data_IF_169820749526
#
_entry.id   IF_169820749526
#
_cell.length_a   1.000
_cell.length_b   1.000
_cell.length_c   1.000
_cell.angle_alpha   90.00
_cell.angle_beta   90.00
_cell.angle_gamma   90.00
#
_symmetry.space_group_name_H-M   'P 1'
#
loop_
_entity.id
_entity.type
_entity.pdbx_description
1 polymer ?
#
# COMPACT_ATOMS: atom_id res chain seq x y z
N UNK A 1 -1.97 -9.99 29.30
CA UNK A 1 -0.48 -8.83 29.37
C UNK A 1 0.20 -9.25 29.26
N UNK A 2 1.03 -10.16 30.20
CA UNK A 2 2.68 -11.03 30.50
C UNK A 2 2.53 -11.41 29.11
N UNK A 3 1.97 -11.76 28.05
CA UNK A 3 2.64 -12.09 26.61
C UNK A 3 3.20 -11.27 25.77
N UNK A 4 2.48 -9.60 26.05
CA UNK A 4 2.59 -8.29 25.36
C UNK A 4 4.14 -8.01 25.38
N UNK A 5 4.98 -7.57 24.53
CA UNK A 5 6.05 -6.99 24.88
C UNK A 5 5.52 -5.52 25.30
N UNK A 6 6.51 -5.12 25.57
CA UNK A 6 6.72 -3.23 25.58
C UNK A 6 6.49 -2.13 25.00
N UNK A 7 5.68 -1.39 24.87
CA UNK A 7 5.28 -0.57 23.57
C UNK A 7 6.73 0.84 24.43
N UNK A 8 7.56 1.03 23.52
CA UNK A 8 8.24 1.67 23.37
C UNK A 8 8.41 3.03 22.19
N UNK A 9 9.12 3.85 22.13
CA UNK A 9 9.08 5.02 20.88
C UNK A 9 9.65 4.22 19.94
N UNK A 10 9.34 5.15 18.98
CA UNK A 10 9.99 4.98 17.59
C UNK A 10 11.32 4.94 17.41
N UNK A 11 11.73 5.86 18.49
CA UNK A 11 13.12 6.34 18.30
C UNK A 11 13.89 6.51 19.91
N UNK A 12 15.02 6.12 19.77
CA UNK A 12 15.55 5.85 21.42
C UNK A 12 16.44 4.34 21.22
N UNK A 13 17.43 4.64 22.39
CA UNK A 13 17.93 3.65 22.76
C UNK A 13 16.75 2.21 23.39
N UNK A 14 16.69 1.50 23.06
CA UNK A 14 15.42 0.87 23.14
C UNK A 14 16.29 -0.77 23.85
N UNK A 15 17.42 -1.10 23.12
CA UNK A 15 18.25 -1.90 23.33
C UNK A 15 19.22 -2.48 23.38
N UNK A 16 20.30 -3.27 23.46
CA UNK A 16 21.49 -3.27 22.67
C UNK A 16 21.57 -5.09 21.86
N UNK A 17 22.47 -5.06 20.78
CA UNK A 17 22.53 -6.00 20.17
C UNK A 17 23.78 -7.48 20.99
N UNK A 18 23.35 -8.50 20.92
CA UNK A 18 24.53 -9.89 21.25
C UNK A 18 25.60 -8.84 20.33
N UNK A 19 26.73 -9.08 21.45
CA UNK A 19 27.94 -8.77 20.57
C UNK A 19 28.47 -9.60 19.96
N UNK A 20 28.26 -11.02 20.18
CA UNK A 20 28.57 -12.59 19.36
C UNK A 20 28.35 -12.14 18.29
N UNK A 21 27.05 -11.43 17.60
CA UNK A 21 26.95 -11.54 16.08
C UNK A 21 27.61 -10.71 15.12
N UNK A 22 27.73 -9.76 15.90
CA UNK A 22 28.41 -8.41 14.99
C UNK A 22 29.78 -7.77 15.76
N UNK A 23 30.48 -8.21 16.34
CA UNK A 23 31.90 -8.22 17.27
C UNK A 23 31.81 -7.67 17.87
N UNK A 24 30.52 -6.44 18.06
CA UNK A 24 30.42 -5.54 19.29
C UNK A 24 29.03 -5.38 19.46
N UNK A 25 28.65 -5.02 21.04
CA UNK A 25 27.19 -4.77 21.07
C UNK A 25 26.43 -3.27 20.42
N UNK A 26 25.46 -3.42 19.77
CA UNK A 26 24.93 -2.24 18.65
C UNK A 26 23.92 -1.71 19.30
N UNK A 27 23.64 -0.78 19.91
CA UNK A 27 22.52 -0.17 20.09
C UNK A 27 21.34 -0.12 18.99
N UNK A 28 20.33 -0.83 19.63
CA UNK A 28 18.86 -0.93 19.00
C UNK A 28 18.24 0.66 19.17
N UNK A 29 18.05 1.55 18.07
CA UNK A 29 17.88 2.56 18.36
C UNK A 29 16.54 3.46 17.54
N UNK A 30 15.68 2.53 16.82
CA UNK A 30 14.93 2.79 15.86
C UNK A 30 14.14 2.09 15.63
N UNK A 31 12.53 1.44 15.86
CA UNK A 31 11.56 0.54 15.38
C UNK A 31 10.52 1.32 15.14
N UNK A 32 10.49 1.12 14.08
CA UNK A 32 8.82 1.26 13.26
C UNK A 32 8.38 -0.02 11.68
N UNK A 33 7.23 0.49 11.98
CA UNK A 33 6.91 -0.13 10.77
C UNK A 33 6.99 0.39 9.81
N UNK A 34 7.32 -0.64 8.26
CA UNK A 34 7.57 -0.37 7.19
C UNK A 34 6.98 0.84 6.21
N UNK A 35 5.56 0.94 6.98
CA UNK A 35 4.85 2.25 5.68
C UNK A 35 4.99 3.54 6.93
N UNK A 36 5.62 3.34 7.98
CA UNK A 36 5.58 4.35 9.11
C UNK A 36 7.32 4.78 8.49
N UNK A 37 7.93 4.03 8.86
CA UNK A 37 9.17 4.40 8.30
C UNK A 37 9.05 4.57 7.10
N UNK A 38 8.63 4.39 5.67
CA UNK A 38 8.67 5.18 4.35
C UNK A 38 7.95 6.53 4.59
N UNK A 39 6.55 6.22 5.20
CA UNK A 39 5.99 8.22 5.28
C UNK A 39 7.25 9.18 6.05
N UNK A 40 8.04 8.46 7.47
CA UNK A 40 9.25 9.46 7.80
C UNK A 40 10.49 9.45 7.02
N UNK A 41 11.43 8.59 5.53
CA UNK A 41 11.75 8.57 4.89
C UNK A 41 11.70 9.12 3.71
N UNK A 42 10.45 9.61 3.44
CA UNK A 42 9.54 10.40 2.28
C UNK A 42 9.74 11.92 2.96
N UNK A 43 9.57 12.38 3.97
CA UNK A 43 10.00 13.92 4.87
C UNK A 43 8.80 14.07 4.49
N UNK A 44 7.51 13.43 5.21
CA UNK A 44 5.88 13.48 4.89
C UNK A 44 5.68 14.18 7.01
N UNK A 45 6.93 15.46 6.97
CA UNK A 45 6.75 15.95 8.65
C UNK A 45 5.52 16.57 8.55
N UNK A 46 4.83 17.70 8.25
CA UNK A 46 3.76 18.47 8.33
C UNK A 46 2.34 17.88 7.83
N UNK A 47 1.49 17.87 8.49
CA UNK A 47 -0.24 17.58 8.78
C UNK A 47 -0.26 17.91 7.27
N UNK A 48 -0.97 17.23 6.89
CA UNK A 48 -1.52 16.53 5.52
C UNK A 48 -0.46 16.77 4.42
N UNK A 49 0.66 16.28 4.76
CA UNK A 49 1.61 15.45 3.56
C UNK A 49 1.23 14.30 3.69
N UNK A 50 1.34 13.25 2.40
CA UNK A 50 0.86 12.16 2.32
C UNK A 50 2.29 11.06 0.92
N UNK A 51 2.24 9.98 1.40
CA UNK A 51 3.13 9.41 0.35
C UNK A 51 2.39 8.11 -0.24
N UNK A 52 2.20 7.32 -0.77
CA UNK A 52 1.81 6.52 -1.57
C UNK A 52 2.96 5.34 -1.59
N UNK A 53 2.88 4.11 -1.36
CA UNK A 53 3.87 3.02 -1.99
C UNK A 53 3.18 2.16 -2.47
N UNK A 54 3.60 1.92 -3.87
CA UNK A 54 3.58 1.26 -4.80
C UNK A 54 3.62 -0.04 -5.21
N UNK A 55 3.16 -1.28 -4.07
CA UNK A 55 4.00 -2.28 -3.98
C UNK A 55 3.22 -3.63 -4.67
N UNK A 56 2.98 -4.57 -3.59
CA UNK A 56 2.04 -5.81 -3.96
C UNK A 56 0.36 -5.10 -4.09
N UNK A 57 0.04 -4.50 -3.05
CA UNK A 57 -0.55 -3.40 -2.77
C UNK A 57 -0.18 -2.01 -3.05
N UNK A 58 -1.32 -0.80 -2.62
CA UNK A 58 -0.92 0.28 -2.52
C UNK A 58 -1.15 0.76 -0.85
N UNK A 59 0.04 1.77 -0.66
CA UNK A 59 -0.21 2.00 1.19
C UNK A 59 -0.15 3.34 1.08
N UNK A 60 -1.28 4.38 1.46
CA UNK A 60 -1.14 5.19 1.46
C UNK A 60 -1.41 5.93 2.88
N UNK A 61 -0.33 6.88 3.35
CA UNK A 61 -0.36 7.40 5.10
C UNK A 61 -0.47 8.63 4.72
N UNK A 62 -1.23 9.82 5.17
CA UNK A 62 -1.31 11.31 5.38
C UNK A 62 -0.95 11.74 7.07
N UNK A 63 0.44 11.90 7.08
CA UNK A 63 0.24 12.88 8.52
C UNK A 63 -0.90 14.01 8.57
N UNK A 64 -1.55 13.15 10.05
CA UNK A 64 -2.71 14.18 10.61
C UNK A 64 -2.10 15.28 11.48
N UNK A 65 -0.49 15.11 12.11
CA UNK A 65 -0.08 15.77 12.72
C UNK A 65 -0.20 15.20 14.36
N UNK A 66 0.21 15.97 15.38
CA UNK A 66 -0.61 15.10 16.82
C UNK A 66 -2.02 14.91 17.30
N UNK A 67 -2.71 15.13 16.04
CA UNK A 67 -3.78 14.91 16.70
C UNK A 67 -3.95 13.48 16.26
N UNK A 68 -4.87 12.38 17.21
CA UNK A 68 -5.51 11.04 16.72
C UNK A 68 -6.48 11.65 16.13
N UNK A 69 -7.13 11.60 14.33
CA UNK A 69 -7.97 11.80 13.42
C UNK A 69 -8.24 10.66 12.90
N UNK A 70 -10.21 10.93 13.65
CA UNK A 70 -10.68 9.74 12.95
C UNK A 70 -11.23 9.87 11.81
N UNK A 71 -10.89 8.88 10.57
CA UNK A 71 -12.06 9.32 9.68
C UNK A 71 -13.45 9.02 9.32
N UNK A 72 -13.93 10.00 8.95
CA UNK A 72 -15.33 9.69 8.18
C UNK A 72 -15.23 8.47 6.89
N UNK A 73 -14.70 7.90 6.34
CA UNK A 73 -14.53 7.61 5.00
C UNK A 73 -14.12 6.21 4.83
N UNK A 74 -13.67 5.47 6.10
CA UNK A 74 -13.30 4.15 6.22
C UNK A 74 -11.76 4.11 6.17
N UNK A 75 -10.94 5.01 6.54
CA UNK A 75 -9.50 5.21 6.37
C UNK A 75 -9.18 4.85 8.01
N UNK A 76 -8.37 3.96 7.96
CA UNK A 76 -7.80 4.05 9.46
C UNK A 76 -6.67 4.64 10.19
N UNK A 77 -6.64 4.89 11.51
CA UNK A 77 -6.10 5.87 12.43
C UNK A 77 -5.30 5.26 12.80
N UNK A 78 -3.35 5.82 12.56
CA UNK A 78 -2.44 4.87 13.10
C UNK A 78 -1.72 5.96 14.03
N UNK A 79 -0.74 5.86 14.56
CA UNK A 79 0.43 6.09 15.23
C UNK A 79 1.64 6.21 14.16
N UNK A 80 1.49 7.34 13.41
CA UNK A 80 3.20 7.97 12.60
C UNK A 80 4.28 7.50 13.00
N UNK A 81 4.59 8.23 13.90
CA UNK A 81 5.91 8.20 14.80
C UNK A 81 5.78 8.67 16.62
N UNK A 82 6.71 7.93 16.72
CA UNK A 82 6.86 8.97 18.70
C UNK A 82 8.25 8.85 18.59
N UNK A 83 9.31 10.08 18.36
CA UNK A 83 10.34 10.15 19.12
C UNK A 83 11.15 11.07 20.31
N UNK A 84 9.79 10.52 21.22
CA UNK A 84 10.10 10.77 22.54
C UNK A 84 9.75 11.99 23.05
N UNK A 85 9.32 13.30 22.14
CA UNK A 85 8.44 14.81 22.55
C UNK A 85 7.02 14.15 22.87
N UNK A 86 6.59 14.00 21.72
CA UNK A 86 4.94 13.54 21.01
C UNK A 86 4.68 12.89 19.95
N UNK A 87 3.63 11.89 20.26
CA UNK A 87 3.06 10.72 19.21
C UNK A 87 2.52 11.63 17.83
N UNK A 88 3.23 11.65 16.68
CA UNK A 88 2.22 12.09 15.43
C UNK A 88 1.61 11.15 14.84
N UNK A 89 0.64 11.19 14.24
CA UNK A 89 -0.66 10.50 13.93
C UNK A 89 -0.70 10.33 12.16
N UNK A 90 -1.31 8.91 12.21
CA UNK A 90 -1.85 9.48 10.11
C UNK A 90 -2.86 8.96 10.18
N UNK A 91 -3.51 9.21 9.20
CA UNK A 91 -4.60 8.09 8.42
C UNK A 91 -3.66 7.49 7.13
N UNK A 92 -4.48 5.82 7.41
CA UNK A 92 -4.14 5.00 6.83
C UNK A 92 -5.33 4.32 5.92
N UNK A 93 -4.62 4.40 4.33
CA UNK A 93 -5.48 3.54 3.03
C UNK A 93 -4.68 2.76 2.90
N UNK A 94 -5.34 1.44 2.92
CA UNK A 94 -4.96 -0.02 2.12
C UNK A 94 -5.58 -0.13 1.30
N UNK A 95 -4.73 -0.04 -0.28
CA UNK A 95 -5.48 -1.18 -1.21
C UNK A 95 -4.35 -2.51 -1.59
N UNK A 96 -5.58 -3.50 -1.32
CA UNK A 96 -4.46 -5.00 -1.43
C UNK A 96 -4.28 -5.38 -2.46
N UNK A 97 -4.36 -4.93 -3.63
CA UNK A 97 -4.20 -5.27 -5.00
C UNK A 97 -3.82 -4.34 -5.87
N UNK A 98 -2.02 -3.75 -6.00
CA UNK A 98 -2.05 -3.51 -7.03
C UNK A 98 -0.57 -3.88 -7.77
N UNK A 99 0.54 -4.06 -8.08
CA UNK A 99 1.40 -4.69 -8.58
C UNK A 99 1.19 -6.15 -8.73
N UNK A 100 0.41 -6.77 -7.75
CA UNK A 100 0.19 -8.00 -7.49
C UNK A 100 -1.27 -8.60 -9.54
N UNK A 101 -1.60 -7.23 -9.41
CA UNK A 101 -2.10 -7.10 -10.88
C UNK A 101 -1.66 -7.80 -11.99
N UNK A 102 -0.65 -7.02 -12.17
CA UNK A 102 0.68 -7.25 -13.73
C UNK A 102 1.32 -8.65 -13.19
N UNK A 103 1.94 -9.16 -11.67
CA UNK A 103 1.69 -10.46 -11.82
C UNK A 103 0.85 -11.41 -12.11
N UNK A 104 -0.29 -11.46 -11.55
CA UNK A 104 -1.73 -12.18 -11.72
C UNK A 104 -1.80 -12.36 -13.51
N UNK A 105 -1.57 -10.81 -14.42
CA UNK A 105 -1.70 -11.05 -15.76
C UNK A 105 -0.69 -11.57 -16.23
N UNK A 106 0.58 -11.92 -15.72
CA UNK A 106 1.84 -12.81 -16.35
C UNK A 106 1.52 -13.97 -16.03
N UNK A 107 1.63 -14.21 -14.75
CA UNK A 107 1.54 -15.55 -13.98
C UNK A 107 0.64 -16.21 -14.32
N UNK A 108 -0.57 -15.99 -13.96
CA UNK A 108 -1.89 -16.26 -13.97
C UNK A 108 -2.70 -16.92 -15.44
N UNK A 109 -2.76 -15.32 -15.97
CA UNK A 109 -3.17 -15.01 -17.57
C UNK A 109 -2.27 -15.83 -18.34
N UNK A 110 -1.10 -15.31 -18.72
CA UNK A 110 0.12 -15.46 -19.50
C UNK A 110 0.08 -14.35 -20.86
N UNK A 111 -0.70 -13.19 -20.37
CA UNK A 111 -1.43 -11.68 -21.14
C UNK A 111 0.26 -11.07 -21.48
N UNK A 112 0.87 -10.81 -20.55
CA UNK A 112 2.36 -10.14 -20.63
C UNK A 112 3.68 -11.04 -20.66
N UNK A 113 4.46 -11.13 -21.07
CA UNK A 113 5.68 -11.80 -20.26
C UNK A 113 6.65 -11.49 -19.64
N UNK A 114 6.85 -9.88 -19.03
CA UNK A 114 7.19 -9.61 -17.97
C UNK A 114 6.04 -8.12 -17.63
N UNK A 115 6.41 -7.97 -15.88
CA UNK A 115 5.78 -6.83 -15.44
C UNK A 115 6.11 -5.39 -16.31
N UNK A 116 7.31 -5.30 -16.91
CA UNK A 116 7.94 -4.04 -17.57
C UNK A 116 7.10 -3.93 -19.00
N UNK A 117 6.51 -5.14 -19.45
CA UNK A 117 5.59 -5.29 -20.92
C UNK A 117 4.74 -4.43 -20.47
N UNK A 118 3.66 -4.56 -19.55
CA UNK A 118 2.34 -3.95 -19.04
C UNK A 118 2.09 -2.58 -19.80
N UNK A 119 2.92 -1.35 -20.19
CA UNK A 119 3.00 -0.19 -19.71
C UNK A 119 2.74 -0.02 -21.76
N UNK A 120 3.17 -0.99 -22.97
CA UNK A 120 3.66 -1.12 -24.22
C UNK A 120 1.84 -1.73 -24.45
N UNK A 121 1.94 -2.77 -23.76
CA UNK A 121 0.52 -3.18 -24.01
C UNK A 121 -0.46 -2.40 -23.77
N UNK A 122 -1.38 -1.86 -22.70
CA UNK A 122 -2.04 -1.32 -22.25
C UNK A 122 -1.99 -0.21 -23.04
N UNK A 123 -0.80 0.81 -23.41
CA UNK A 123 -0.72 2.11 -24.01
C UNK A 123 -0.86 1.52 -26.02
N UNK A 124 -0.95 0.41 -26.39
CA UNK A 124 -1.48 0.41 -27.44
C UNK A 124 -2.82 0.16 -27.91
N UNK A 125 -3.75 0.56 -27.04
CA UNK A 125 -4.92 1.16 -27.18
C UNK A 125 -5.58 2.46 -26.61
N UNK A 126 -6.70 3.14 -26.95
CA UNK A 126 -6.60 4.96 -26.45
C UNK A 126 -7.40 4.41 -25.43
N UNK A 127 -8.02 3.27 -24.76
CA UNK A 127 -8.93 3.41 -23.60
C UNK A 127 -9.04 1.44 -23.35
N UNK A 128 -9.74 1.19 -22.57
CA UNK A 128 -9.81 0.33 -21.99
C UNK A 128 -10.90 -0.69 -22.88
N UNK A 129 -11.72 0.14 -23.93
CA UNK A 129 -13.10 -0.57 -24.28
C UNK A 129 -14.20 -0.51 -23.47
N UNK A 130 -13.76 -0.54 -22.58
CA UNK A 130 -15.52 -0.22 -21.84
C UNK A 130 -15.01 -1.33 -20.78
N UNK A 131 -14.27 -2.25 -20.79
CA UNK A 131 -13.42 -2.89 -19.55
C UNK A 131 -13.31 -2.79 -18.53
N UNK A 132 -13.88 -2.90 -17.53
CA UNK A 132 -13.39 -2.66 -16.15
C UNK A 132 -13.07 -3.92 -15.22
N UNK A 133 -12.30 -3.60 -14.39
CA UNK A 133 -11.83 -4.48 -13.51
C UNK A 133 -11.86 -4.15 -12.24
N UNK A 134 -12.53 -4.90 -11.03
CA UNK A 134 -12.32 -5.01 -10.42
C UNK A 134 -11.59 -5.97 -9.18
N UNK A 135 -9.85 -5.55 -9.10
CA UNK A 135 -9.20 -6.41 -8.13
C UNK A 135 -8.80 -7.14 -7.10
N UNK A 136 -10.31 -7.51 -6.52
CA UNK A 136 -10.95 -7.77 -5.45
C UNK A 136 -10.36 -9.60 -4.96
N UNK A 137 -8.75 -9.37 -5.49
CA UNK A 137 -8.37 -11.08 -5.35
C UNK A 137 -8.34 -11.35 -4.00
N UNK A 138 -8.01 -10.78 -3.15
CA UNK A 138 -7.95 -10.75 -1.74
C UNK A 138 -9.16 -9.85 -0.80
N UNK A 139 -9.89 -9.76 -1.54
CA UNK A 139 -11.14 -8.41 -1.12
C UNK A 139 -10.78 -7.35 -1.46
N UNK A 140 -11.26 -6.32 -0.89
CA UNK A 140 -11.34 -5.35 -0.92
C UNK A 140 -10.76 -4.87 0.50
N UNK A 141 -9.96 -3.33 0.16
CA UNK A 141 -9.43 -2.81 1.53
C UNK A 141 -10.66 -1.58 1.73
N UNK A 142 -9.33 -0.57 1.94
CA UNK A 142 -10.00 0.41 2.20
C UNK A 142 -10.88 1.68 0.89
N UNK A 143 -11.76 2.18 1.05
CA UNK A 143 -12.63 2.30 1.90
C UNK A 143 -13.99 1.49 2.45
N UNK A 144 -13.46 0.60 1.31
CA UNK A 144 -14.54 -0.72 1.59
C UNK A 144 -14.52 -1.85 2.19
N UNK A 145 -13.46 -1.87 3.33
CA UNK A 145 -12.85 -3.24 4.01
C UNK A 145 -14.46 -4.62 3.54
N UNK A 146 -14.45 -4.84 2.53
CA UNK A 146 -15.32 -6.00 2.03
C UNK A 146 -14.09 -7.33 1.45
N UNK A 147 -13.87 -8.55 2.91
CA UNK A 147 -12.78 -10.02 2.38
C UNK A 147 -13.92 -10.79 1.36
N UNK A 148 -15.21 -10.04 1.68
CA UNK A 148 -15.91 -10.97 0.68
C UNK A 148 -16.09 -11.34 -0.92
N UNK A 149 -15.45 -9.71 -1.44
CA UNK A 149 -15.62 -9.52 -2.62
C UNK A 149 -14.39 -10.17 -3.26
N UNK A 150 -14.92 -10.50 -4.45
CA UNK A 150 -13.88 -11.30 -5.50
C UNK A 150 -13.49 -10.22 -6.60
N UNK A 151 -12.25 -10.90 -7.20
CA UNK A 151 -11.73 -10.20 -8.84
C UNK A 151 -12.57 -10.22 -9.79
N UNK A 152 -13.27 -9.58 -10.59
CA UNK A 152 -14.38 -9.47 -11.67
C UNK A 152 -13.82 -8.44 -12.46
N UNK A 153 -14.53 -8.97 -14.04
CA UNK A 153 -13.95 -8.27 -15.33
C UNK A 153 -15.66 -8.45 -16.06
N UNK A 154 -15.89 -6.72 -16.33
CA UNK A 154 -17.12 -6.56 -16.59
C UNK A 154 -16.64 -5.77 -17.98
N UNK A 155 -17.79 -5.76 -18.73
CA UNK A 155 -17.80 -5.39 -19.95
C UNK A 155 -17.15 -5.52 -21.15
N UNK A 156 -16.46 -6.81 -21.09
CA UNK A 156 -15.98 -7.36 -22.29
C UNK A 156 -17.15 -7.51 -23.66
N UNK A 157 -16.58 -7.26 -24.54
CA UNK A 157 -17.41 -7.75 -25.99
C UNK A 157 -16.41 -8.71 -26.90
N UNK A 158 -16.99 -9.13 -28.11
CA UNK A 158 -16.09 -9.98 -28.84
C UNK A 158 -14.52 -8.90 -29.65
N UNK A 159 -14.98 -7.64 -29.56
CA UNK A 159 -13.84 -6.86 -29.78
C UNK A 159 -12.42 -6.79 -28.41
N UNK A 160 -13.03 -7.28 -27.44
CA UNK A 160 -12.00 -7.08 -25.80
C UNK A 160 -11.00 -8.31 -26.43
N UNK A 161 -9.80 -7.16 -26.58
CA UNK A 161 -8.34 -7.78 -26.33
C UNK A 161 -7.04 -7.58 -25.31
N UNK A 162 -6.32 -8.70 -25.01
CA UNK A 162 -5.28 -8.26 -23.95
C UNK A 162 -4.59 -7.42 -23.52
N UNK A 163 -4.84 -6.01 -24.54
CA UNK A 163 -4.43 -5.04 -24.23
C UNK A 163 -5.72 -4.04 -23.90
N UNK A 164 -6.86 -4.27 -23.98
CA UNK A 164 -7.85 -3.97 -23.28
C UNK A 164 -7.91 -4.54 -22.07
N UNK A 165 -7.53 -5.52 -21.45
CA UNK A 165 -7.21 -6.02 -20.26
C UNK A 165 -5.96 -5.62 -19.03
N UNK A 166 -5.24 -5.42 -20.22
CA UNK A 166 -3.78 -4.55 -19.55
C UNK A 166 -4.31 -3.35 -18.92
N UNK A 167 -4.84 -2.39 -19.82
CA UNK A 167 -5.79 -1.24 -19.74
C UNK A 167 -6.32 -1.13 -18.43
N UNK A 168 -7.40 -2.11 -18.83
CA UNK A 168 -8.34 -1.97 -17.01
C UNK A 168 -7.85 -2.02 -16.11
N UNK A 169 -6.31 -2.90 -16.37
CA UNK A 169 -5.62 -3.22 -14.76
C UNK A 169 -4.74 -2.11 -14.61
N UNK A 170 -4.46 -1.36 -15.27
CA UNK A 170 -3.37 -0.13 -14.71
C UNK A 170 -4.78 0.76 -14.31
N UNK A 171 -5.79 1.13 -15.06
CA UNK A 171 -7.12 2.02 -14.33
C UNK A 171 -7.52 1.62 -13.38
N UNK A 172 -7.45 0.33 -12.99
CA UNK A 172 -8.03 -0.39 -11.74
C UNK A 172 -7.29 -0.28 -10.24
N UNK A 173 -6.02 -0.01 -10.51
CA UNK A 173 -4.73 0.29 -9.62
C UNK A 173 -4.94 2.26 -9.74
N UNK A 174 -5.04 2.95 -10.36
CA UNK A 174 -4.80 4.66 -10.15
C UNK A 174 -6.75 4.66 -9.66
N UNK A 175 -7.87 4.21 -9.84
CA UNK A 175 -9.10 4.46 -9.39
C UNK A 175 -8.98 3.79 -7.68
N UNK A 176 -8.71 2.76 -7.61
CA UNK A 176 -7.80 2.48 -6.29
C UNK A 176 -7.77 3.28 -5.79
N UNK A 177 -6.66 4.18 -6.53
CA UNK A 177 -5.71 5.08 -5.25
C UNK A 177 -6.31 6.25 -4.98
N UNK A 178 -7.31 7.00 -6.17
CA UNK A 178 -8.20 7.82 -5.92
C UNK A 178 -9.65 7.79 -5.05
N UNK A 179 -9.85 6.73 -4.76
CA UNK A 179 -10.74 6.79 -3.90
C UNK A 179 -9.90 6.86 -2.20
N UNK A 180 -8.67 6.65 -2.29
CA UNK A 180 -8.29 6.69 -1.05
C UNK A 180 -8.25 8.58 -1.00
#
# INVERSE_FOLDING_TARGET
RALLPEVVPSCGMVALTEAEHFGTAIPLAGIAGDQQAATFGQACFASGMAKNTYGTGCFMLMNTGPLATLSSHGLLTTVAWDCGVAAEFALEGSVFMAGAITQWLRDGLGIIASAAKIEALAGSVPDSGGVVMVPAFAGLGAPWWDPGARGTLLGMTRGTTRAHVARAALDAIALQSADL
#
